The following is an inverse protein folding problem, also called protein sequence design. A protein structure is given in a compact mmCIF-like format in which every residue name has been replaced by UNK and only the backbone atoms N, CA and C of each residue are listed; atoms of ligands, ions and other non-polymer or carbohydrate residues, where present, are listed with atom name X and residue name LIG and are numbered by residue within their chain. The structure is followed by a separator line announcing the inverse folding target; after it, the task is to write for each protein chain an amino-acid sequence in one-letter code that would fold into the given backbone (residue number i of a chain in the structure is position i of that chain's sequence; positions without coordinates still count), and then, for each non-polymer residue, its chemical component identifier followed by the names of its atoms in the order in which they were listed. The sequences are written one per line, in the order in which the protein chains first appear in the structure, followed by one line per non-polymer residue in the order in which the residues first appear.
data_IF_974702642938
#
_entry.id   IF_974702642938
#
_cell.length_a   1.000
_cell.length_b   1.000
_cell.length_c   1.000
_cell.angle_alpha   90.00
_cell.angle_beta   90.00
_cell.angle_gamma   90.00
#
_symmetry.space_group_name_H-M   'P 1'
#
loop_
_entity.id
_entity.type
_entity.pdbx_description
1 polymer ?
#
# COMPACT_ATOMS: atom_id res chain seq x y z
N UNK A 1 -1.54 83.20 -7.95
CA UNK A 1 -1.94 82.71 -9.68
C UNK A 1 -1.11 81.29 -10.13
N UNK A 2 -2.42 81.02 -10.71
CA UNK A 2 -2.47 79.40 -10.89
C UNK A 2 -1.50 79.12 -11.92
N UNK A 3 -1.36 78.14 -11.78
CA UNK A 3 -0.75 77.23 -13.19
C UNK A 3 -0.57 75.63 -13.10
N UNK A 4 -2.00 75.31 -13.44
CA UNK A 4 -2.19 73.24 -13.79
C UNK A 4 -1.26 72.97 -14.63
N UNK A 5 -0.80 71.75 -14.49
CA UNK A 5 -0.43 70.96 -15.77
C UNK A 5 -0.83 69.13 -14.91
N UNK A 6 -1.68 68.83 -15.61
CA UNK A 6 -2.47 67.12 -15.56
C UNK A 6 -1.11 67.21 -16.80
N UNK A 7 -1.20 65.47 -16.24
CA UNK A 7 -0.93 64.59 -16.88
C UNK A 7 -0.69 62.45 -15.92
N UNK A 8 -2.12 62.37 -16.64
CA UNK A 8 -2.14 60.92 -16.93
C UNK A 8 -1.25 59.68 -15.92
N UNK A 9 -2.28 58.98 -15.34
CA UNK A 9 -2.05 57.70 -15.33
C UNK A 9 -2.23 56.82 -15.91
N UNK A 10 -0.90 56.13 -15.95
CA UNK A 10 -0.97 55.05 -17.54
C UNK A 10 -0.53 53.29 -16.28
N UNK A 11 -2.13 53.05 -15.99
CA UNK A 11 -1.98 51.77 -15.50
C UNK A 11 -1.46 50.75 -16.84
N UNK A 12 -0.70 49.93 -16.94
CA UNK A 12 -0.52 48.93 -17.62
C UNK A 12 -0.65 47.54 -16.90
N UNK A 13 -1.97 46.90 -16.85
CA UNK A 13 -1.86 45.84 -16.50
C UNK A 13 -1.42 44.91 -17.57
N UNK A 14 -0.24 44.10 -17.43
CA UNK A 14 0.36 43.40 -17.58
C UNK A 14 -0.82 42.28 -17.99
N UNK A 15 -1.35 41.82 -18.88
CA UNK A 15 -2.15 40.56 -19.03
C UNK A 15 -0.84 39.27 -18.91
N UNK A 16 -0.17 38.91 -18.04
CA UNK A 16 0.55 37.67 -18.51
C UNK A 16 0.22 36.53 -19.42
N UNK A 17 0.72 36.79 -20.34
CA UNK A 17 0.33 35.44 -21.44
C UNK A 17 0.83 34.10 -21.02
N UNK A 18 -0.09 33.84 -20.78
CA UNK A 18 0.09 32.29 -20.87
C UNK A 18 -0.21 31.70 -22.44
N UNK A 19 0.45 31.45 -23.12
CA UNK A 19 0.64 31.16 -24.55
C UNK A 19 1.50 30.01 -24.65
N UNK A 20 1.63 29.15 -24.24
CA UNK A 20 2.40 27.75 -24.47
C UNK A 20 1.36 26.66 -24.11
N UNK A 21 1.62 25.95 -25.56
CA UNK A 21 1.01 25.29 -26.08
C UNK A 21 0.81 23.86 -25.00
N UNK A 22 -0.20 23.63 -24.56
CA UNK A 22 -0.61 22.56 -23.38
C UNK A 22 -0.90 21.17 -24.14
N UNK A 23 0.38 20.36 -23.94
CA UNK A 23 0.33 18.95 -25.15
C UNK A 23 -0.16 17.78 -23.99
N UNK A 24 -0.71 16.60 -23.98
CA UNK A 24 -0.51 15.58 -23.18
C UNK A 24 1.26 14.89 -22.83
N UNK A 25 1.20 14.91 -22.12
CA UNK A 25 2.37 14.21 -21.72
C UNK A 25 2.75 12.62 -21.99
N UNK A 26 3.52 12.70 -22.95
CA UNK A 26 3.50 11.07 -23.08
C UNK A 26 4.10 10.08 -22.36
N UNK A 27 4.65 10.08 -21.41
CA UNK A 27 4.04 9.38 -19.99
C UNK A 27 3.83 10.15 -18.84
N UNK A 28 2.59 10.26 -18.61
CA UNK A 28 1.85 10.79 -17.70
C UNK A 28 2.09 10.32 -16.13
N UNK A 29 2.52 11.41 -15.72
CA UNK A 29 2.52 10.82 -14.07
C UNK A 29 1.73 10.43 -13.27
N UNK A 30 2.04 9.69 -12.23
CA UNK A 30 1.09 9.06 -10.95
C UNK A 30 1.51 8.74 -10.14
N UNK A 31 0.77 9.01 -8.82
CA UNK A 31 0.95 8.86 -7.39
C UNK A 31 0.52 8.06 -6.67
N UNK A 32 0.58 6.92 -6.10
CA UNK A 32 0.06 6.07 -5.57
C UNK A 32 0.70 6.08 -3.66
N UNK A 33 -0.52 6.10 -2.85
CA UNK A 33 -0.14 6.28 -1.63
C UNK A 33 -1.02 4.38 -0.94
N UNK A 34 -0.30 4.08 -0.33
CA UNK A 34 -0.27 3.22 0.38
C UNK A 34 -0.72 2.68 1.48
N UNK A 35 -0.90 2.19 2.77
CA UNK A 35 -0.52 1.78 4.23
C UNK A 35 -0.24 0.10 3.90
N UNK A 36 0.82 0.00 4.59
CA UNK A 36 0.98 -1.35 4.91
C UNK A 36 1.90 -1.26 6.56
N UNK A 37 0.76 -2.19 7.14
CA UNK A 37 0.56 -1.85 8.62
C UNK A 37 0.22 -0.64 8.56
N UNK A 38 1.16 0.14 9.95
CA UNK A 38 0.78 1.88 10.31
C UNK A 38 1.68 2.19 8.94
N UNK A 39 2.55 2.03 8.76
CA UNK A 39 3.55 3.09 7.45
C UNK A 39 2.74 3.11 6.33
N UNK A 40 3.15 4.31 5.52
CA UNK A 40 2.62 4.64 4.55
C UNK A 40 3.63 4.90 3.48
N UNK A 41 3.70 3.92 2.42
CA UNK A 41 4.29 3.76 1.84
C UNK A 41 3.65 4.49 -0.05
N UNK A 42 4.53 5.51 -0.14
CA UNK A 42 3.85 6.49 -1.04
C UNK A 42 4.84 6.30 -2.58
N UNK A 43 4.60 5.84 -3.30
CA UNK A 43 5.39 5.81 -5.16
C UNK A 43 4.99 7.09 -6.11
N UNK A 44 5.75 7.78 -6.35
CA UNK A 44 5.81 8.95 -7.67
C UNK A 44 6.55 8.47 -8.78
N UNK A 45 5.86 8.10 -9.97
CA UNK A 45 6.68 8.14 -10.85
C UNK A 45 6.16 8.13 -12.09
N UNK A 46 6.52 8.62 -13.40
CA UNK A 46 6.23 8.75 -14.63
C UNK A 46 6.16 7.30 -15.85
N UNK A 47 4.76 7.02 -16.26
CA UNK A 47 4.36 5.96 -16.78
C UNK A 47 4.61 5.86 -18.57
N UNK A 48 5.69 5.59 -18.83
CA UNK A 48 5.78 5.42 -20.18
C UNK A 48 5.12 4.15 -20.66
N UNK A 49 4.58 4.22 -22.73
CA UNK A 49 4.18 3.09 -22.73
C UNK A 49 5.03 2.76 -24.04
N UNK A 50 4.53 1.16 -23.97
CA UNK A 50 5.89 0.87 -25.48
C UNK A 50 5.34 1.35 -27.20
N UNK A 51 4.37 1.66 -26.87
CA UNK A 51 3.91 2.14 -28.35
C UNK A 51 3.98 0.97 -29.73
N UNK A 52 4.10 -0.41 -29.37
CA UNK A 52 4.44 -1.06 -30.49
C UNK A 52 6.32 -1.22 -30.29
N UNK A 53 6.92 -1.07 -29.50
CA UNK A 53 8.32 -1.46 -29.33
C UNK A 53 8.55 -2.01 -28.56
N UNK A 54 9.47 -3.43 -28.42
CA UNK A 54 9.99 -4.46 -27.47
C UNK A 54 10.58 -3.53 -26.57
N UNK A 55 10.09 -4.76 -25.15
CA UNK A 55 10.74 -4.03 -24.15
C UNK A 55 12.41 -4.38 -23.92
N UNK A 56 12.62 -5.47 -24.07
CA UNK A 56 14.26 -5.27 -24.19
C UNK A 56 14.40 -6.05 -26.41
N UNK A 57 15.80 -6.34 -26.26
CA UNK A 57 16.39 -6.83 -27.74
C UNK A 57 17.07 -5.00 -28.62
N UNK A 58 17.25 -5.77 -29.50
CA UNK A 58 18.49 -4.26 -30.55
C UNK A 58 17.81 -3.38 -30.85
N UNK A 59 16.18 -3.24 -30.20
CA UNK A 59 15.26 -1.91 -30.49
C UNK A 59 14.97 -1.72 -29.30
N UNK A 60 15.37 -2.57 -27.93
CA UNK A 60 14.39 -2.60 -27.13
C UNK A 60 14.24 -0.97 -26.50
N UNK A 61 13.43 -1.17 -25.86
CA UNK A 61 13.05 0.73 -25.17
C UNK A 61 13.99 0.48 -23.53
N UNK A 62 14.64 -0.67 -23.30
CA UNK A 62 15.72 -0.83 -22.24
C UNK A 62 16.67 -1.63 -22.66
N UNK A 63 17.79 -1.27 -22.05
CA UNK A 63 19.01 -1.95 -22.29
C UNK A 63 19.52 -2.95 -20.99
N UNK A 64 19.62 -4.33 -21.44
CA UNK A 64 19.90 -5.15 -20.46
C UNK A 64 21.43 -4.81 -19.88
N UNK A 65 21.35 -4.69 -18.03
CA UNK A 65 22.97 -4.43 -17.78
C UNK A 65 22.77 -2.76 -17.57
N UNK A 66 22.06 -2.51 -18.24
CA UNK A 66 21.95 -0.83 -17.84
C UNK A 66 21.16 -0.30 -16.91
N UNK A 67 21.60 0.78 -16.40
CA UNK A 67 21.02 1.66 -14.78
C UNK A 67 20.11 2.48 -15.81
N UNK A 68 18.41 1.93 -15.55
CA UNK A 68 17.67 3.33 -16.08
C UNK A 68 16.46 3.64 -14.53
N UNK A 69 16.08 4.89 -14.62
CA UNK A 69 15.59 5.92 -13.69
C UNK A 69 14.09 4.70 -12.97
N UNK A 70 13.77 3.53 -13.55
CA UNK A 70 12.49 3.10 -13.52
C UNK A 70 11.44 3.66 -13.65
N UNK A 71 11.27 4.71 -15.19
CA UNK A 71 9.83 5.47 -15.58
C UNK A 71 10.63 6.17 -16.70
N UNK A 72 10.13 7.42 -16.65
CA UNK A 72 10.30 8.04 -17.49
C UNK A 72 9.94 9.90 -17.25
N UNK A 73 10.55 10.68 -17.90
CA UNK A 73 10.96 12.33 -17.28
C UNK A 73 11.47 12.27 -16.07
N UNK A 74 10.65 12.59 -14.62
CA UNK A 74 11.25 12.95 -13.56
C UNK A 74 11.57 11.18 -12.91
N UNK A 75 12.48 11.46 -11.64
CA UNK A 75 13.25 10.07 -11.22
C UNK A 75 11.99 9.80 -10.32
N UNK A 76 11.92 8.19 -10.82
CA UNK A 76 11.11 7.54 -9.68
C UNK A 76 11.21 7.94 -8.17
N UNK A 77 10.77 8.02 -7.37
CA UNK A 77 10.71 8.51 -6.48
C UNK A 77 9.99 7.15 -5.37
N UNK A 78 10.27 6.47 -4.34
CA UNK A 78 9.03 5.68 -3.50
C UNK A 78 9.47 5.85 -1.79
N UNK A 79 8.50 6.48 -0.92
CA UNK A 79 8.94 7.55 -0.09
C UNK A 79 8.28 6.11 1.68
N UNK A 80 8.72 6.08 2.21
CA UNK A 80 8.25 5.11 3.95
C UNK A 80 8.14 5.90 4.77
N UNK A 81 7.25 6.10 5.75
CA UNK A 81 6.88 6.88 6.22
C UNK A 81 7.46 6.66 7.75
N UNK A 82 8.23 5.04 7.82
CA UNK A 82 8.57 5.00 9.10
C UNK A 82 9.69 3.60 8.74
N UNK A 83 10.73 2.76 9.16
CA UNK A 83 11.36 1.83 9.09
C UNK A 83 10.49 0.79 8.19
N UNK A 84 11.26 0.79 7.53
CA UNK A 84 10.97 -1.23 6.99
C UNK A 84 12.08 -1.80 6.57
N UNK A 85 11.48 -2.47 6.04
CA UNK A 85 12.51 -3.75 5.42
C UNK A 85 12.35 -4.31 4.41
N UNK A 86 12.83 -3.99 2.95
CA UNK A 86 12.87 -4.28 1.31
C UNK A 86 13.87 -5.17 1.37
N UNK A 87 13.54 -6.23 0.77
CA UNK A 87 13.69 -6.97 -0.20
C UNK A 87 14.71 -7.89 0.79
N UNK A 88 14.51 -7.52 2.31
CA UNK A 88 15.31 -8.57 2.89
C UNK A 88 15.99 -7.81 4.14
N UNK A 89 16.21 -6.21 3.75
CA UNK A 89 17.52 -5.64 4.11
C UNK A 89 16.58 -3.97 5.02
N UNK A 90 17.00 -3.92 6.13
CA UNK A 90 16.73 -3.16 6.37
C UNK A 90 16.58 -1.68 5.57
N UNK A 91 15.77 -0.99 5.75
CA UNK A 91 15.33 0.85 4.90
C UNK A 91 15.15 1.92 6.22
N UNK A 92 15.70 2.81 6.46
CA UNK A 92 14.91 3.45 7.20
C UNK A 92 13.78 4.81 6.73
N UNK A 93 13.00 5.51 7.26
CA UNK A 93 12.29 6.23 6.78
C UNK A 93 12.75 7.34 5.77
N UNK A 94 12.14 8.04 4.73
CA UNK A 94 12.33 9.05 3.72
C UNK A 94 12.06 8.55 2.79
N UNK A 95 12.26 9.55 1.90
CA UNK A 95 12.19 9.48 0.33
C UNK A 95 13.30 9.22 -0.23
N UNK A 96 13.23 7.90 -1.39
CA UNK A 96 14.10 7.10 -2.33
C UNK A 96 14.14 7.63 -3.60
N UNK A 97 14.66 7.91 -4.14
CA UNK A 97 15.21 7.14 -5.72
C UNK A 97 15.29 6.30 -5.60
N UNK A 98 14.94 5.63 -7.33
CA UNK A 98 14.25 4.37 -7.18
C UNK A 98 15.24 4.15 -8.82
N UNK A 99 16.43 3.81 -9.40
CA UNK A 99 17.15 2.91 -10.40
C UNK A 99 16.78 1.57 -10.49
N UNK A 100 16.68 1.24 -11.52
CA UNK A 100 16.95 -0.37 -11.78
C UNK A 100 17.60 -1.06 -12.76
N UNK A 101 18.52 -2.26 -12.82
CA UNK A 101 19.25 -2.34 -13.59
C UNK A 101 18.69 -3.78 -14.10
N UNK A 102 18.48 -4.34 -15.25
CA UNK A 102 17.34 -5.24 -15.80
C UNK A 102 18.45 -6.42 -16.33
N UNK A 103 18.33 -7.74 -15.56
CA UNK A 103 19.10 -8.48 -16.66
C UNK A 103 17.83 -9.82 -17.15
N UNK A 104 18.50 -10.51 -17.52
CA UNK A 104 17.87 -11.82 -18.10
C UNK A 104 17.02 -12.56 -16.76
N UNK A 105 17.67 -12.67 -15.64
CA UNK A 105 17.25 -13.59 -14.87
C UNK A 105 17.09 -13.07 -13.70
N UNK A 106 17.44 -11.54 -13.68
CA UNK A 106 16.84 -10.71 -12.31
C UNK A 106 17.16 -9.24 -12.64
N UNK A 107 16.62 -8.55 -11.47
CA UNK A 107 16.65 -6.92 -11.65
C UNK A 107 17.44 -6.42 -10.41
N UNK A 108 18.43 -5.57 -10.28
CA UNK A 108 18.46 -4.79 -9.25
C UNK A 108 18.28 -4.07 -9.12
N UNK A 109 17.62 -3.20 -8.07
CA UNK A 109 16.72 -1.89 -7.59
C UNK A 109 17.50 -1.27 -6.90
N UNK A 110 17.89 -0.09 -7.27
CA UNK A 110 18.96 0.35 -6.33
C UNK A 110 18.11 1.98 -5.59
N UNK A 111 18.31 1.92 -4.51
CA UNK A 111 17.26 3.13 -3.71
C UNK A 111 18.43 4.05 -3.51
N UNK A 112 18.38 5.06 -3.70
CA UNK A 112 19.40 6.27 -3.21
C UNK A 112 18.68 7.28 -2.41
N UNK A 113 19.03 8.11 -1.24
CA UNK A 113 18.70 8.89 -0.71
C UNK A 113 18.24 10.34 -1.76
N UNK A 114 16.91 10.71 -1.67
CA UNK A 114 16.18 11.30 -2.95
C UNK A 114 17.13 12.83 -2.58
N UNK A 115 17.44 13.37 -3.71
CA UNK A 115 17.96 14.68 -3.37
C UNK A 115 17.14 15.55 -4.81
N UNK A 116 16.87 16.34 -5.07
CA UNK A 116 15.48 17.20 -6.08
C UNK A 116 17.08 17.02 -7.11
N UNK A 117 16.66 16.52 -8.44
CA UNK A 117 17.34 16.62 -9.77
C UNK A 117 17.31 15.53 -10.62
N UNK A 118 17.79 15.41 -11.29
CA UNK A 118 17.81 14.52 -12.76
C UNK A 118 18.52 12.78 -12.19
N UNK A 119 17.58 12.13 -12.42
CA UNK A 119 18.08 10.75 -12.31
C UNK A 119 20.00 10.03 -12.61
N UNK A 120 20.40 11.06 -13.66
CA UNK A 120 21.67 10.86 -13.83
C UNK A 120 22.41 10.95 -12.95
N UNK A 121 22.22 12.07 -11.69
CA UNK A 121 22.92 12.49 -10.44
C UNK A 121 23.18 11.23 -9.42
N UNK A 122 22.29 10.21 -9.83
CA UNK A 122 22.72 8.59 -9.01
C UNK A 122 23.31 7.84 -9.49
N UNK A 123 23.90 7.86 -10.64
CA UNK A 123 24.74 7.28 -11.56
C UNK A 123 26.13 6.59 -10.62
N UNK A 124 26.97 7.90 -10.47
CA UNK A 124 28.07 7.76 -9.99
C UNK A 124 28.12 8.00 -8.59
N UNK A 125 26.80 7.63 -7.75
CA UNK A 125 26.60 7.41 -6.27
C UNK A 125 26.47 6.19 -5.89
N UNK A 126 26.90 5.33 -4.80
CA UNK A 126 26.41 4.25 -3.77
C UNK A 126 25.12 4.47 -3.61
N UNK A 127 24.00 3.31 -3.84
CA UNK A 127 22.90 3.38 -3.13
C UNK A 127 22.70 2.89 -1.52
N UNK A 128 22.14 3.53 -1.18
CA UNK A 128 22.00 3.03 0.32
C UNK A 128 21.29 1.56 0.61
N UNK A 129 20.69 1.39 -0.63
CA UNK A 129 20.61 -0.13 -0.51
C UNK A 129 20.35 -0.93 -2.47
N UNK A 130 20.54 -1.93 -2.02
CA UNK A 130 20.50 -2.95 -3.27
C UNK A 130 19.75 -3.84 -2.94
N UNK A 131 18.75 -4.46 -4.38
CA UNK A 131 18.37 -5.40 -4.37
C UNK A 131 17.83 -6.17 -4.98
N UNK A 132 18.33 -7.47 -5.24
CA UNK A 132 18.06 -8.01 -6.54
C UNK A 132 16.79 -8.86 -6.57
N UNK A 133 15.84 -9.28 -7.06
CA UNK A 133 14.72 -10.17 -7.34
C UNK A 133 15.35 -10.57 -8.60
N UNK A 134 14.09 -12.18 -8.41
CA UNK A 134 14.13 -12.80 -9.68
C UNK A 134 13.32 -12.11 -10.96
N UNK A 135 13.66 -12.19 -12.13
CA UNK A 135 12.76 -11.74 -13.29
C UNK A 135 11.33 -12.45 -13.43
N UNK A 136 10.57 -12.21 -13.77
CA UNK A 136 9.77 -13.36 -14.15
C UNK A 136 8.76 -12.66 -15.82
N UNK A 137 9.04 -13.70 -16.38
CA UNK A 137 8.02 -13.67 -17.74
C UNK A 137 6.91 -13.53 -17.40
N UNK A 138 5.81 -12.99 -17.99
CA UNK A 138 4.36 -12.95 -17.67
C UNK A 138 3.54 -13.75 -18.58
N UNK A 139 2.57 -14.15 -18.76
CA UNK A 139 2.04 -14.77 -19.85
C UNK A 139 0.95 -13.12 -21.03
N UNK A 140 0.79 -12.03 -20.40
CA UNK A 140 0.22 -11.15 -20.76
C UNK A 140 1.01 -9.58 -20.39
N UNK A 141 1.16 -9.03 -21.48
CA UNK A 141 1.40 -7.93 -21.73
C UNK A 141 1.31 -6.67 -21.04
N UNK A 142 1.63 -5.88 -20.41
CA UNK A 142 1.18 -4.40 -19.55
C UNK A 142 1.99 -3.22 -20.88
N UNK A 143 0.89 -2.92 -21.11
CA UNK A 143 1.43 -1.60 -22.27
C UNK A 143 2.23 -0.97 -21.72
N UNK A 144 1.79 0.23 -20.54
CA UNK A 144 2.37 1.04 -19.45
C UNK A 144 3.14 0.27 -18.45
N UNK A 145 4.28 1.08 -18.36
CA UNK A 145 5.12 0.61 -17.36
C UNK A 145 3.92 1.07 -16.13
N UNK A 146 3.92 -0.03 -14.90
CA UNK A 146 2.95 -0.05 -13.90
C UNK A 146 4.06 -0.81 -12.65
N UNK A 147 4.31 0.57 -12.01
CA UNK A 147 4.48 0.01 -10.14
C UNK A 147 3.10 0.25 -9.71
N UNK A 148 3.01 -0.92 -8.79
CA UNK A 148 1.98 -0.78 -7.75
C UNK A 148 2.23 -2.00 -6.09
N UNK A 149 1.87 -1.52 -5.10
CA UNK A 149 1.94 -2.30 -4.21
C UNK A 149 0.87 -3.30 -4.13
N UNK A 150 1.43 -4.98 -3.97
CA UNK A 150 0.32 -6.31 -4.33
C UNK A 150 0.13 -6.73 -3.15
N UNK A 151 -0.28 -8.08 -2.47
CA UNK A 151 0.07 -8.64 -1.72
C UNK A 151 -0.24 -8.32 -0.35
N UNK A 152 -1.08 -7.52 -0.02
CA UNK A 152 -1.24 -6.47 1.26
C UNK A 152 -1.62 -7.30 2.24
N UNK A 153 -0.68 -7.52 3.50
CA UNK A 153 -1.02 -8.28 4.58
C UNK A 153 -0.68 -7.35 5.57
N UNK A 154 -1.36 -7.58 6.73
CA UNK A 154 -0.82 -6.45 7.77
C UNK A 154 0.31 -5.59 7.84
N UNK A 155 1.32 -6.80 7.98
CA UNK A 155 2.52 -5.97 8.32
C UNK A 155 4.07 -6.33 6.73
N UNK A 156 3.13 -6.92 5.79
CA UNK A 156 3.78 -7.17 3.97
C UNK A 156 3.27 -6.94 2.87
N UNK A 157 4.06 -6.16 1.63
CA UNK A 157 3.39 -6.16 0.71
C UNK A 157 4.50 -6.53 -0.16
N UNK A 158 4.00 -6.23 -1.40
CA UNK A 158 5.16 -6.34 -2.28
C UNK A 158 5.44 -5.15 -3.52
N UNK A 159 6.71 -4.42 -3.66
CA UNK A 159 6.22 -3.57 -4.73
C UNK A 159 6.73 -4.16 -5.54
N UNK A 160 5.50 -3.94 -6.59
CA UNK A 160 6.12 -4.71 -8.34
C UNK A 160 5.88 -3.57 -9.11
N UNK A 161 6.95 -4.55 -10.56
CA UNK A 161 7.13 -3.66 -11.62
C UNK A 161 6.98 -4.60 -12.52
N UNK A 162 6.22 -4.33 -13.60
CA UNK A 162 5.26 -4.38 -14.64
C UNK A 162 5.41 -3.71 -16.07
N UNK A 163 6.12 -4.26 -16.97
CA UNK A 163 6.10 -3.65 -18.46
C UNK A 163 6.23 -4.73 -19.34
N UNK A 164 5.60 -4.56 -20.77
CA UNK A 164 5.72 -5.77 -21.34
C UNK A 164 5.45 -7.20 -20.80
N UNK A 165 6.22 -7.92 -20.89
CA UNK A 165 5.73 -9.38 -20.37
C UNK A 165 6.79 -9.38 -19.35
N UNK A 166 7.66 -8.38 -18.70
CA UNK A 166 8.45 -8.85 -17.50
C UNK A 166 7.80 -8.22 -16.22
N UNK A 167 7.95 -9.09 -15.70
CA UNK A 167 7.52 -8.28 -14.32
C UNK A 167 8.39 -9.14 -13.18
N UNK A 168 9.00 -7.73 -12.04
CA UNK A 168 9.86 -8.04 -11.08
C UNK A 168 8.68 -7.66 -9.16
N UNK A 169 8.96 -8.72 -8.36
CA UNK A 169 8.23 -8.35 -7.19
C UNK A 169 9.27 -8.27 -6.28
N UNK A 170 9.24 -7.33 -5.13
CA UNK A 170 10.21 -6.71 -4.10
C UNK A 170 9.14 -6.85 -2.91
N UNK A 171 9.75 -7.89 -1.88
CA UNK A 171 8.68 -7.74 -1.02
C UNK A 171 9.15 -6.37 0.13
N UNK A 172 8.10 -6.26 0.61
CA UNK A 172 8.43 -4.54 1.36
C UNK A 172 7.52 -5.25 3.47
N UNK A 173 8.61 -5.28 4.16
CA UNK A 173 7.87 -5.81 5.41
C UNK A 173 7.86 -4.64 6.27
N UNK A 174 7.22 -4.16 7.10
CA UNK A 174 6.98 -3.42 8.94
C UNK A 174 6.96 -4.33 10.04
N UNK A 175 7.74 -3.50 10.81
CA UNK A 175 7.87 -4.39 11.90
C UNK A 175 7.15 -3.76 13.55
N UNK A 176 5.95 -3.68 12.87
CA UNK A 176 5.25 -2.78 13.71
C UNK A 176 4.23 -3.70 15.31
N UNK A 177 4.97 -5.17 15.14
CA UNK A 177 3.70 -5.78 16.12
C UNK A 177 3.69 -5.49 17.51
N UNK A 178 5.40 -5.20 17.97
CA UNK A 178 5.33 -4.74 19.46
C UNK A 178 5.00 -3.52 19.75
N UNK A 179 5.25 -2.73 19.27
CA UNK A 179 4.26 -1.08 18.98
C UNK A 179 3.01 -1.25 19.10
N UNK A 180 2.36 -1.87 18.10
CA UNK A 180 0.78 -1.69 17.98
C UNK A 180 0.07 -2.69 19.33
N UNK A 181 0.84 -3.71 20.02
CA UNK A 181 0.07 -4.18 21.07
C UNK A 181 0.71 -3.39 22.37
N UNK A 182 1.46 -2.35 22.73
CA UNK A 182 1.68 -1.04 23.67
C UNK A 182 1.02 -0.53 23.14
N UNK A 183 0.35 -0.12 22.01
CA UNK A 183 -0.57 1.14 21.77
C UNK A 183 -1.93 0.22 22.52
N UNK A 184 -2.46 -0.73 22.37
CA UNK A 184 -3.77 -1.36 22.05
C UNK A 184 -3.64 -1.57 23.69
N UNK A 185 -2.53 -1.89 24.25
CA UNK A 185 -2.61 -1.77 26.08
C UNK A 185 -2.69 -0.25 27.07
N UNK A 186 -2.13 0.19 26.37
CA UNK A 186 -2.06 1.89 26.44
C UNK A 186 -4.07 2.50 26.20
N UNK A 187 -4.69 2.53 25.02
CA UNK A 187 -5.82 2.98 24.46
C UNK A 187 -6.73 1.76 25.88
N UNK A 188 -6.38 0.42 26.15
CA UNK A 188 -7.29 -0.20 26.81
C UNK A 188 -7.38 0.18 28.27
N UNK A 189 -6.66 0.57 28.70
CA UNK A 189 -6.84 1.59 29.92
C UNK A 189 -8.00 2.66 30.08
N UNK A 190 -9.41 3.11 28.92
CA UNK A 190 -10.10 3.66 28.90
C UNK A 190 -10.85 3.51 27.98
N UNK A 191 -11.10 2.53 27.30
CA UNK A 191 -11.08 1.87 26.45
C UNK A 191 -13.23 2.53 25.72
N UNK A 192 -13.40 2.17 24.63
CA UNK A 192 -14.48 2.67 23.86
C UNK A 192 -14.75 1.07 23.70
N UNK A 193 -16.02 0.50 23.30
CA UNK A 193 -16.32 -0.76 22.68
C UNK A 193 -16.09 -0.89 21.60
N UNK A 194 -15.33 0.45 20.16
CA UNK A 194 -15.19 0.12 18.91
C UNK A 194 -13.25 -0.57 19.56
N UNK A 195 -12.98 -0.17 21.17
CA UNK A 195 -11.86 0.17 21.18
C UNK A 195 -11.07 -1.88 20.97
N UNK A 196 -12.49 -1.87 21.94
CA UNK A 196 -11.82 -3.56 22.74
C UNK A 196 -12.34 -4.40 21.05
N UNK A 197 -13.19 -3.79 20.15
CA UNK A 197 -13.71 -4.41 18.87
C UNK A 197 -11.98 -4.44 18.06
N UNK A 198 -11.43 -3.42 18.00
CA UNK A 198 -10.25 -3.52 17.10
C UNK A 198 -9.09 -4.03 17.77
N UNK A 199 -9.06 -3.94 18.95
CA UNK A 199 -7.87 -5.03 19.67
C UNK A 199 -8.26 -6.49 19.74
N UNK A 200 -9.57 -6.65 20.03
CA UNK A 200 -9.82 -8.20 19.22
C UNK A 200 -9.33 -8.53 17.46
N UNK A 201 -9.52 -7.93 17.19
CA UNK A 201 -9.67 -8.13 15.45
C UNK A 201 -7.90 -7.92 15.24
N UNK A 202 -7.01 -7.69 15.88
CA UNK A 202 -5.35 -7.24 15.50
C UNK A 202 -5.35 -8.37 16.24
N UNK A 203 -5.23 -8.81 17.19
CA UNK A 203 -5.31 -10.29 18.09
C UNK A 203 -5.48 -11.24 17.18
N UNK A 204 -6.98 -11.62 17.01
CA UNK A 204 -7.13 -12.54 15.91
C UNK A 204 -6.44 -12.83 14.64
N UNK A 205 -6.42 -11.47 13.76
CA UNK A 205 -5.88 -11.42 12.62
C UNK A 205 -4.28 -11.75 12.51
N UNK A 206 -3.64 -11.45 13.63
CA UNK A 206 -1.94 -11.98 13.84
C UNK A 206 -1.96 -13.15 14.77
N UNK A 207 -3.25 -14.17 15.11
CA UNK A 207 -2.88 -15.20 15.80
C UNK A 207 -2.25 -14.51 17.05
N UNK A 208 -2.57 -13.80 17.24
CA UNK A 208 -1.77 -13.55 19.20
C UNK A 208 -2.20 -13.53 20.23
N UNK A 209 -2.25 -14.41 21.25
CA UNK A 209 -2.78 -14.67 22.41
C UNK A 209 -4.50 -14.40 22.30
N UNK A 210 -5.00 -15.54 21.66
CA UNK A 210 -6.58 -15.61 21.16
C UNK A 210 -7.77 -15.76 22.48
N UNK A 211 -6.78 -16.50 23.24
CA UNK A 211 -8.00 -16.28 24.93
C UNK A 211 -8.36 -14.67 24.91
N UNK A 212 -7.00 -14.06 24.83
CA UNK A 212 -7.26 -12.26 25.14
C UNK A 212 -8.14 -11.79 23.78
N UNK A 213 -7.65 -12.05 23.08
CA UNK A 213 -8.74 -11.61 21.76
C UNK A 213 -10.06 -11.96 22.01
N UNK A 214 -10.65 -13.30 22.43
CA UNK A 214 -12.15 -13.87 23.18
C UNK A 214 -12.24 -12.42 24.20
N UNK A 215 -11.42 -12.56 25.04
CA UNK A 215 -11.51 -11.98 26.64
C UNK A 215 -12.21 -10.09 25.88
N UNK A 216 -11.69 -9.51 25.05
CA UNK A 216 -12.12 -8.30 24.13
C UNK A 216 -13.16 -8.06 23.58
N UNK A 217 -13.42 -9.64 22.70
CA UNK A 217 -14.73 -8.94 21.91
C UNK A 217 -15.93 -9.01 22.58
N UNK A 218 -15.55 -10.23 23.64
CA UNK A 218 -16.92 -10.92 24.90
C UNK A 218 -17.42 -9.09 25.55
N UNK A 219 -16.60 -8.24 25.61
CA UNK A 219 -16.91 -6.87 26.08
C UNK A 219 -17.58 -6.48 25.24
N UNK A 220 -17.84 -6.63 24.01
CA UNK A 220 -18.37 -5.96 22.65
C UNK A 220 -19.99 -6.46 22.92
N UNK A 221 -19.78 -8.02 22.61
CA UNK A 221 -20.34 -8.72 22.01
C UNK A 221 -21.91 -9.20 22.94
N UNK A 222 -21.48 -9.18 24.55
CA UNK A 222 -22.43 -9.17 25.37
C UNK A 222 -23.50 -8.09 25.33
N UNK A 223 -23.16 -7.42 24.85
CA UNK A 223 -24.16 -6.17 24.69
C UNK A 223 -25.30 -6.49 24.01
N UNK A 224 -26.85 -6.38 24.12
CA UNK A 224 -27.66 -6.73 23.13
C UNK A 224 -27.36 -5.91 21.93
N UNK A 225 -26.84 -4.46 21.81
CA UNK A 225 -26.37 -3.65 20.83
C UNK A 225 -25.65 -4.20 19.97
N UNK A 226 -24.85 -4.88 19.98
CA UNK A 226 -23.88 -5.49 19.41
C UNK A 226 -24.04 -5.55 17.62
N UNK A 227 -23.69 -5.65 16.77
CA UNK A 227 -23.62 -5.82 15.32
C UNK A 227 -23.17 -7.24 14.80
N UNK A 228 -23.43 -7.63 14.38
CA UNK A 228 -23.57 -8.86 13.67
C UNK A 228 -21.94 -9.40 12.83
N UNK A 229 -21.70 -8.06 12.56
CA UNK A 229 -19.48 -8.31 12.57
C UNK A 229 -18.81 -8.53 13.56
N UNK A 230 -19.26 -8.11 14.40
CA UNK A 230 -18.95 -7.58 15.89
C UNK A 230 -19.02 -9.59 16.29
N UNK A 231 -20.26 -9.97 16.37
CA UNK A 231 -20.74 -11.42 17.09
C UNK A 231 -20.07 -12.44 15.76
N UNK A 232 -19.61 -12.07 14.70
CA UNK A 232 -18.65 -12.88 13.96
C UNK A 232 -17.88 -12.77 14.26
N UNK A 233 -16.93 -12.27 14.55
CA UNK A 233 -15.64 -12.23 14.67
C UNK A 233 -14.99 -13.24 16.46
N UNK A 234 -16.28 -12.95 17.67
CA UNK A 234 -16.39 -13.82 18.49
C UNK A 234 -16.61 -15.23 17.65
N UNK A 235 -16.76 -15.86 17.16
CA UNK A 235 -17.76 -17.26 16.25
C UNK A 235 -16.25 -17.57 15.70
N UNK A 236 -15.58 -16.82 15.13
CA UNK A 236 -14.62 -17.00 14.40
C UNK A 236 -13.23 -17.31 15.23
N UNK A 237 -13.18 -16.51 16.36
CA UNK A 237 -12.10 -16.66 17.15
C UNK A 237 -12.65 -18.06 18.43
N UNK A 238 -13.73 -18.06 18.57
CA UNK A 238 -14.13 -19.11 18.88
C UNK A 238 -13.58 -20.19 18.56
N UNK A 239 -13.90 -20.41 17.38
CA UNK A 239 -13.44 -21.24 16.11
C UNK A 239 -12.03 -22.04 16.46
N UNK A 240 -11.17 -21.07 16.50
CA UNK A 240 -9.65 -20.86 16.11
C UNK A 240 -9.28 -21.51 17.65
N UNK A 241 -9.94 -21.50 18.75
CA UNK A 241 -10.08 -22.28 20.25
C UNK A 241 -10.52 -23.29 19.99
N UNK A 242 -11.18 -24.14 19.09
CA UNK A 242 -11.21 -25.13 19.35
C UNK A 242 -12.94 -25.35 20.18
N UNK A 243 -13.49 -24.30 20.60
CA UNK A 243 -14.45 -23.73 21.42
C UNK A 243 -16.06 -23.69 20.19
N UNK A 244 -16.15 -24.98 19.43
CA UNK A 244 -17.05 -25.49 18.71
C UNK A 244 -18.42 -24.97 18.53
N UNK A 245 -18.97 -25.83 20.21
CA UNK A 245 -20.16 -25.43 20.37
C UNK A 245 -20.98 -23.83 20.74
N UNK A 246 -19.42 -23.47 20.73
CA UNK A 246 -19.77 -21.83 21.41
C UNK A 246 -19.73 -20.82 20.33
N UNK A 247 -18.71 -21.27 19.10
CA UNK A 247 -18.71 -20.69 18.00
C UNK A 247 -19.89 -20.85 16.95
N UNK A 248 -20.55 -22.07 17.02
CA UNK A 248 -21.82 -22.38 16.39
C UNK A 248 -23.30 -21.05 17.39
N UNK A 249 -22.82 -21.41 18.71
CA UNK A 249 -23.84 -20.79 19.23
C UNK A 249 -23.97 -18.67 18.80
N UNK A 250 -22.61 -18.55 18.76
CA UNK A 250 -22.34 -17.29 18.32
C UNK A 250 -22.30 -16.73 16.55
N UNK A 251 -22.51 -17.80 16.02
CA UNK A 251 -22.22 -17.79 14.55
C UNK A 251 -24.22 -17.81 14.59
N UNK A 252 -24.92 -18.44 14.77
CA UNK A 252 -26.21 -18.68 15.20
C UNK A 252 -26.97 -17.44 15.02
N UNK A 253 -26.19 -16.70 16.52
CA UNK A 253 -26.46 -15.21 16.95
C UNK A 253 -26.23 -13.84 15.53
N UNK A 254 -24.94 -14.28 15.35
CA UNK A 254 -24.55 -13.59 14.03
C UNK A 254 -25.77 -13.07 12.65
N UNK A 255 -26.52 -14.21 12.77
CA UNK A 255 -27.28 -15.29 11.61
C UNK A 255 -28.65 -14.10 11.33
N UNK A 256 -29.07 -14.30 12.93
CA UNK A 256 -30.11 -13.41 13.11
C UNK A 256 -29.47 -11.91 12.89
N UNK A 257 -29.24 -11.51 13.75
CA UNK A 257 -28.41 -10.25 13.09
C UNK A 257 -28.07 -9.80 11.85
N UNK A 258 -27.87 -10.04 11.28
CA UNK A 258 -27.11 -10.08 9.64
C UNK A 258 -28.65 -10.08 9.01
N UNK A 259 -29.84 -10.83 9.07
CA UNK A 259 -30.74 -11.25 8.55
C UNK A 259 -31.64 -10.30 8.79
N UNK A 260 -31.66 -9.60 10.16
CA UNK A 260 -32.51 -8.52 10.81
C UNK A 260 -31.47 -6.66 10.29
N UNK A 261 -30.18 -6.85 9.71
CA UNK A 261 -29.51 -6.24 8.62
C UNK A 261 -29.70 -5.85 7.51
N UNK A 262 -30.37 -7.28 7.06
CA UNK A 262 -30.22 -7.24 5.23
C UNK A 262 -29.27 -7.99 5.01
N UNK A 263 -28.20 -8.16 5.51
CA UNK A 263 -27.12 -8.65 5.35
C UNK A 263 -26.57 -9.98 4.98
N UNK A 264 -26.97 -10.63 3.54
CA UNK A 264 -26.81 -12.09 2.86
C UNK A 264 -25.24 -12.36 3.21
N UNK A 265 -24.00 -11.71 3.10
CA UNK A 265 -22.55 -12.18 3.26
C UNK A 265 -22.54 -13.03 4.48
N UNK A 266 -22.82 -12.06 5.78
CA UNK A 266 -22.80 -12.96 6.85
C UNK A 266 -23.69 -13.76 7.48
N UNK A 267 -25.31 -13.54 6.87
CA UNK A 267 -26.15 -14.74 6.92
C UNK A 267 -25.39 -15.87 6.39
N UNK A 268 -24.57 -16.43 5.10
CA UNK A 268 -23.96 -17.20 4.28
C UNK A 268 -23.00 -17.97 5.00
N UNK A 269 -22.03 -16.37 5.40
CA UNK A 269 -21.20 -16.90 6.42
C UNK A 269 -20.79 -17.49 7.80
N UNK A 270 -21.73 -17.04 8.24
CA UNK A 270 -22.47 -18.22 9.27
C UNK A 270 -22.62 -19.76 9.59
N UNK A 271 -23.71 -19.46 8.12
CA UNK A 271 -24.67 -20.70 7.94
C UNK A 271 -22.81 -21.87 7.33
N UNK A 272 -22.15 -21.44 6.88
CA UNK A 272 -20.79 -22.08 5.82
C UNK A 272 -19.88 -22.27 7.05
N UNK A 273 -20.00 -21.36 8.32
CA UNK A 273 -19.18 -21.99 9.96
C UNK A 273 -19.90 -22.87 10.72
N UNK A 274 -21.30 -22.67 11.04
CA UNK A 274 -21.60 -23.85 11.45
C UNK A 274 -22.25 -25.04 10.75
N UNK A 275 -22.36 -25.42 9.48
CA UNK A 275 -22.05 -26.74 8.39
C UNK A 275 -20.80 -27.12 8.66
N UNK A 276 -19.69 -26.56 9.00
CA UNK A 276 -18.26 -26.92 9.28
C UNK A 276 -18.03 -27.15 10.74
N UNK A 277 -18.85 -26.94 11.17
CA UNK A 277 -18.76 -27.28 12.71
C UNK A 277 -19.34 -28.25 13.45
N UNK A 278 -20.28 -28.48 12.62
CA UNK A 278 -20.98 -29.84 12.80
C UNK A 278 -20.87 -31.33 12.05
N UNK A 279 -20.16 -31.41 10.96
CA UNK A 279 -19.19 -32.10 10.59
C UNK A 279 -18.31 -32.82 11.73
#
# INVERSE_FOLDING_TARGET
MLKLKMSALLLGLSWASYAQIQLPALSPAVEISQKIGLTTATLSYSRPSLRGRELFGDEGVLVQGNKWRTGANATTRVEFSQDVTVGGQPLAPGTYALLSTPHEQDWTLHYYAYEKGTWTQFLDREPVLEVTVPHQQTKYAVETLTLHFEAIGLDAAQLVLQWGNSKVAVPVQVNEHEAILTNIDRVLAGPSNFDYFQAALYLHETQTNLPQALTYIQQVTQSESALFFQVYREAAILKDLNRNAEAIAAAQRTMQLAEAAGNDDFVRLSQQMIEALTE
#
